data_IF_421440585857
#
_entry.id   IF_421440585857
#
_cell.length_a   1.000
_cell.length_b   1.000
_cell.length_c   1.000
_cell.angle_alpha   90.00
_cell.angle_beta   90.00
_cell.angle_gamma   90.00
#
_symmetry.space_group_name_H-M   'P 1'
#
loop_
_entity.id
_entity.type
_entity.pdbx_description
1 polymer ?
#
# COMPACT_ATOMS: atom_id res chain seq x y z
N UNK A 1 12.26 -0.81 26.99
CA UNK A 1 10.87 -1.70 26.69
C UNK A 1 11.13 -1.48 25.17
N UNK A 2 11.47 -2.58 24.57
CA UNK A 2 11.38 -2.90 23.14
C UNK A 2 9.56 -2.53 22.35
N UNK A 3 9.21 -1.13 21.97
CA UNK A 3 8.17 -0.56 21.10
C UNK A 3 7.78 -1.02 20.11
N UNK A 4 7.02 -1.76 19.74
CA UNK A 4 6.83 -2.52 17.73
C UNK A 4 5.98 -1.22 17.71
N UNK A 5 6.41 -1.21 16.14
CA UNK A 5 5.91 0.17 15.47
C UNK A 5 5.27 -0.54 13.95
N UNK A 6 3.84 -0.95 13.82
CA UNK A 6 3.37 -1.41 13.00
C UNK A 6 2.86 -0.07 11.95
N UNK A 7 3.25 -0.29 10.74
CA UNK A 7 2.21 0.85 9.94
C UNK A 7 0.98 -0.33 9.35
N UNK A 8 -0.04 0.62 9.01
CA UNK A 8 -0.86 0.06 8.39
C UNK A 8 -1.89 1.00 7.00
N UNK A 9 -1.17 0.60 6.03
CA UNK A 9 -1.70 0.83 4.69
C UNK A 9 -3.12 -0.16 4.19
N UNK A 10 -3.95 0.96 3.99
CA UNK A 10 -5.56 0.35 3.59
C UNK A 10 -6.15 1.29 2.38
N UNK A 11 -7.04 0.74 1.44
CA UNK A 11 -7.48 1.09 0.82
C UNK A 11 -6.71 1.71 -0.53
N UNK A 12 -5.66 1.05 -1.15
CA UNK A 12 -4.91 1.41 -1.91
C UNK A 12 -5.16 1.80 -3.26
N UNK A 13 -6.46 0.90 -4.23
CA UNK A 13 -7.28 1.52 -5.34
C UNK A 13 -5.95 1.41 -5.96
N UNK A 14 -5.28 0.99 -6.94
CA UNK A 14 -4.16 0.99 -7.67
C UNK A 14 -3.25 1.78 -7.49
N UNK A 15 -3.35 3.12 -7.01
CA UNK A 15 -2.40 3.56 -6.37
C UNK A 15 -1.19 3.85 -5.89
N UNK A 16 -0.56 2.49 -7.05
CA UNK A 16 1.25 2.28 -6.93
C UNK A 16 1.77 3.18 -6.70
N UNK A 17 1.89 3.84 -7.68
CA UNK A 17 3.08 5.12 -7.51
C UNK A 17 3.25 6.25 -6.94
N UNK A 18 1.57 5.85 -5.92
CA UNK A 18 1.57 7.31 -4.37
C UNK A 18 2.52 6.30 -3.37
N UNK A 19 2.14 4.68 -3.44
CA UNK A 19 2.79 3.99 -2.57
C UNK A 19 4.42 4.19 -2.53
N UNK A 20 4.72 3.88 -3.84
CA UNK A 20 6.26 3.99 -4.35
C UNK A 20 6.56 5.34 -3.15
N UNK A 21 6.02 6.73 -3.85
CA UNK A 21 6.74 7.68 -3.29
C UNK A 21 6.63 7.88 -1.92
N UNK A 22 5.69 7.32 -1.01
CA UNK A 22 5.35 7.30 0.21
C UNK A 22 6.33 6.66 1.10
N UNK A 23 6.46 5.28 0.36
CA UNK A 23 7.90 4.24 0.90
C UNK A 23 9.03 5.36 0.48
N UNK A 24 9.95 5.88 -0.44
CA UNK A 24 10.58 6.28 -1.12
C UNK A 24 10.91 7.52 0.43
N UNK A 25 9.74 7.85 1.33
CA UNK A 25 10.26 9.39 1.90
C UNK A 25 10.07 8.50 3.70
N UNK A 26 9.61 6.91 4.08
CA UNK A 26 10.06 6.71 4.98
C UNK A 26 10.93 5.95 5.15
N UNK A 27 11.30 6.53 6.74
CA UNK A 27 12.61 5.61 7.35
C UNK A 27 12.59 4.60 7.40
N UNK A 28 12.30 3.82 6.94
CA UNK A 28 12.27 1.73 7.08
C UNK A 28 12.85 1.68 8.32
N UNK A 29 13.60 2.24 9.15
CA UNK A 29 14.42 1.09 10.26
C UNK A 29 13.68 1.65 10.95
N UNK A 30 12.40 2.30 11.11
CA UNK A 30 11.45 2.57 12.46
C UNK A 30 10.14 1.81 12.15
N UNK A 31 10.22 0.61 11.51
CA UNK A 31 8.91 0.35 11.10
C UNK A 31 9.51 -1.57 11.08
N UNK A 32 8.59 -2.02 12.19
CA UNK A 32 8.94 -3.61 12.65
C UNK A 32 7.78 -4.50 11.24
N UNK A 33 6.88 -3.73 11.30
CA UNK A 33 5.85 -4.40 10.25
C UNK A 33 4.92 -3.65 9.68
N UNK A 34 4.60 -4.15 8.35
CA UNK A 34 3.96 -3.50 7.08
C UNK A 34 2.66 -4.28 6.89
N UNK A 35 0.82 -3.61 6.84
CA UNK A 35 0.00 -4.51 7.03
C UNK A 35 -0.49 -3.83 6.09
N UNK A 36 -1.12 -4.50 4.76
CA UNK A 36 -1.70 -3.59 3.87
C UNK A 36 -2.88 -5.00 3.61
N UNK A 37 -4.45 -4.51 4.46
CA UNK A 37 -5.40 -5.53 4.63
C UNK A 37 -6.24 -5.70 2.85
N UNK A 38 -5.90 -5.10 2.09
CA UNK A 38 -6.82 -5.13 1.44
C UNK A 38 -6.96 -4.05 -0.41
N UNK A 39 -8.15 -4.61 -1.47
CA UNK A 39 -8.34 -3.37 -1.83
C UNK A 39 -6.99 -2.94 -3.38
N UNK A 40 -5.83 -3.65 -3.37
CA UNK A 40 -4.56 -3.06 -4.28
C UNK A 40 -5.04 -2.57 -5.35
N UNK A 41 -6.30 -2.88 -6.00
CA UNK A 41 -6.67 -2.69 -7.17
C UNK A 41 -8.17 -2.30 -7.64
N UNK A 42 -8.47 -1.25 -8.12
CA UNK A 42 -10.12 -1.07 -8.40
C UNK A 42 -10.59 -2.73 -8.75
N UNK A 43 -11.86 -3.20 -8.71
CA UNK A 43 -12.65 -4.05 -9.05
C UNK A 43 -13.21 -3.67 -10.47
N UNK A 44 -13.40 -2.32 -10.72
CA UNK A 44 -13.89 -1.55 -12.03
C UNK A 44 -13.17 -1.15 -12.48
N UNK A 45 -11.66 -1.32 -12.58
CA UNK A 45 -10.86 -0.86 -13.59
C UNK A 45 -10.36 -2.08 -14.54
N UNK A 46 -11.40 -2.22 -15.41
CA UNK A 46 -11.01 -3.07 -16.71
C UNK A 46 -9.68 -2.55 -17.17
N UNK A 47 -8.85 -3.03 -16.97
CA UNK A 47 -7.83 -3.18 -17.89
C UNK A 47 -7.64 -2.92 -19.35
N UNK A 48 -7.02 -1.57 -20.19
CA UNK A 48 -7.24 -1.09 -21.78
C UNK A 48 -6.99 -2.54 -22.18
N UNK A 49 -8.22 -2.83 -23.08
CA UNK A 49 -8.39 -4.61 -23.84
C UNK A 49 -9.44 -5.41 -23.17
N UNK A 50 -9.91 -5.07 -22.05
CA UNK A 50 -10.86 -6.15 -21.45
C UNK A 50 -12.41 -5.52 -21.33
N UNK A 51 -12.84 -6.72 -20.85
CA UNK A 51 -14.66 -6.17 -20.91
C UNK A 51 -15.18 -6.89 -19.75
N UNK A 52 -15.58 -6.50 -19.18
CA UNK A 52 -16.31 -6.67 -17.71
C UNK A 52 -17.86 -7.58 -18.34
#
# INVERSE_FOLDING_TARGET
MISMKILIIADIHGYSKKISKFFDKLIIDDVDLIICPGDFTDMFNTPPGFTQ
#
